data_IF_751598647318
#
_entry.id   IF_751598647318
#
_cell.length_a   1.000
_cell.length_b   1.000
_cell.length_c   1.000
_cell.angle_alpha   90.00
_cell.angle_beta   90.00
_cell.angle_gamma   90.00
#
_symmetry.space_group_name_H-M   'P 1'
#
loop_
_entity.id
_entity.type
_entity.pdbx_description
1 polymer ?
#
# COMPACT_ATOMS: atom_id res chain seq x y z
N UNK A 1 -2.33 21.20 10.37
CA UNK A 1 -3.69 20.40 10.49
C UNK A 1 -2.24 18.93 10.05
N UNK A 2 -2.84 18.62 10.58
CA UNK A 2 -1.62 16.86 10.37
C UNK A 2 -1.84 16.20 9.19
N UNK A 3 -0.64 15.56 8.61
CA UNK A 3 -0.80 15.58 7.39
C UNK A 3 -0.73 13.89 7.65
N UNK A 4 -1.82 13.38 6.63
CA UNK A 4 -1.55 11.63 7.07
C UNK A 4 -1.03 10.76 5.48
N UNK A 5 -0.21 9.80 5.47
CA UNK A 5 -0.01 9.20 3.88
C UNK A 5 -0.44 7.73 4.21
N UNK A 6 -0.65 7.36 3.08
CA UNK A 6 -0.62 5.83 3.26
C UNK A 6 0.59 5.20 2.64
N UNK A 7 1.30 4.36 3.03
CA UNK A 7 2.55 3.43 2.30
C UNK A 7 1.48 2.32 1.92
N UNK A 8 2.19 2.21 0.18
CA UNK A 8 2.13 1.00 -0.49
C UNK A 8 2.93 -0.06 0.59
N UNK A 9 2.72 -1.56 -0.18
CA UNK A 9 3.44 -2.32 0.35
C UNK A 9 4.96 -2.63 -0.25
N UNK A 10 5.04 -2.01 -1.47
CA UNK A 10 6.66 -1.86 -2.36
C UNK A 10 7.27 -0.54 -1.40
N UNK A 11 6.56 0.62 -0.83
CA UNK A 11 7.82 1.52 0.36
C UNK A 11 7.37 0.81 1.68
N UNK A 12 6.53 0.29 2.11
CA UNK A 12 6.72 -0.81 3.63
C UNK A 12 8.07 -2.04 3.68
N UNK A 13 7.78 -2.72 2.35
CA UNK A 13 9.05 -3.61 2.20
C UNK A 13 10.44 -2.71 2.01
N UNK A 14 10.91 -1.66 1.72
CA UNK A 14 11.84 -0.78 1.71
C UNK A 14 12.42 -0.23 2.62
N UNK A 15 11.60 0.72 3.37
CA UNK A 15 11.45 1.71 4.34
C UNK A 15 12.19 0.65 5.66
N UNK A 16 12.22 -0.44 5.68
CA UNK A 16 13.10 -0.95 6.94
C UNK A 16 14.11 -1.08 6.76
N UNK A 17 14.88 -0.16 6.04
CA UNK A 17 16.37 0.26 5.86
C UNK A 17 17.31 1.48 5.69
N UNK A 18 16.31 2.79 5.00
CA UNK A 18 16.40 3.56 5.18
C UNK A 18 15.94 4.83 5.35
N UNK A 19 16.68 6.04 5.66
CA UNK A 19 16.26 7.58 6.95
C UNK A 19 15.58 8.31 5.66
N UNK A 20 14.92 7.55 4.34
CA UNK A 20 14.42 8.32 3.14
C UNK A 20 12.57 8.36 3.66
N UNK A 21 12.23 7.78 4.49
CA UNK A 21 10.79 7.88 5.09
C UNK A 21 10.61 8.54 5.85
N UNK A 22 11.97 9.14 7.00
CA UNK A 22 11.93 10.09 7.61
C UNK A 22 11.54 11.33 7.42
N UNK A 23 12.53 11.51 6.26
CA UNK A 23 12.48 13.00 5.15
C UNK A 23 11.04 13.14 4.47
N UNK A 24 10.20 12.27 4.81
CA UNK A 24 8.92 12.79 3.50
C UNK A 24 8.18 13.53 4.30
N UNK A 25 7.52 14.30 3.85
CA UNK A 25 6.87 15.67 4.53
C UNK A 25 5.04 15.47 4.59
N UNK A 26 5.16 14.05 5.83
CA UNK A 26 4.11 13.80 6.12
C UNK A 26 3.65 13.65 8.25
N UNK A 27 3.12 14.12 9.02
CA UNK A 27 2.91 13.87 10.10
C UNK A 27 2.98 11.93 10.27
N UNK A 28 2.36 12.04 10.13
CA UNK A 28 1.53 10.34 10.53
C UNK A 28 1.47 9.22 9.29
N UNK A 29 2.48 8.22 9.12
CA UNK A 29 2.53 7.04 7.99
C UNK A 29 1.69 5.95 8.26
N UNK A 30 0.78 5.71 8.01
CA UNK A 30 0.02 3.85 8.12
C UNK A 30 0.09 3.30 6.86
N UNK A 31 -0.02 2.23 7.23
CA UNK A 31 -0.04 0.94 6.83
C UNK A 31 -1.52 0.16 6.30
N UNK A 32 -1.57 -0.39 4.86
CA UNK A 32 -3.45 -1.33 4.83
C UNK A 32 -2.84 -2.40 5.49
N UNK A 33 -4.24 -3.04 6.06
CA UNK A 33 -4.31 -4.62 6.32
C UNK A 33 -4.05 -5.76 5.02
N UNK A 34 -4.48 -5.02 3.85
CA UNK A 34 -4.05 -5.70 2.65
C UNK A 34 -2.25 -5.72 2.79
N UNK A 35 -1.97 -4.75 2.88
CA UNK A 35 0.22 -4.64 2.92
C UNK A 35 0.44 -5.91 3.72
N UNK A 36 -0.32 -6.22 4.75
CA UNK A 36 0.01 -6.86 6.31
C UNK A 36 -0.43 -8.60 5.10
N UNK A 37 -1.22 -8.71 4.51
CA UNK A 37 -1.88 -9.76 3.78
C UNK A 37 -0.74 -9.93 2.94
N UNK A 38 -0.66 -9.13 1.93
CA UNK A 38 0.82 -9.54 1.06
C UNK A 38 1.85 -9.80 1.92
N UNK A 39 2.21 -8.98 2.69
CA UNK A 39 3.45 -9.49 3.23
C UNK A 39 3.67 -10.97 3.96
N UNK A 40 2.70 -11.22 4.74
CA UNK A 40 2.15 -12.65 5.23
C UNK A 40 2.06 -14.00 3.40
N UNK A 41 1.84 -13.22 2.63
CA UNK A 41 1.77 -14.11 1.51
C UNK A 41 3.00 -14.55 1.00
N UNK A 42 3.72 -13.32 0.97
CA UNK A 42 5.28 -13.91 1.13
C UNK A 42 5.65 -14.83 2.17
N UNK A 43 5.20 -14.66 3.22
CA UNK A 43 5.56 -16.06 3.93
C UNK A 43 5.46 -17.77 3.57
N UNK A 44 3.72 -17.58 2.70
CA UNK A 44 4.15 -19.07 1.99
C UNK A 44 4.89 -19.11 0.79
N UNK A 45 5.38 -18.42 0.42
CA UNK A 45 6.44 -18.24 -0.75
C UNK A 45 7.92 -18.38 -0.48
N UNK A 46 8.06 -18.82 0.48
CA UNK A 46 9.44 -18.36 0.79
C UNK A 46 10.08 -19.34 0.42
N UNK A 47 11.50 -19.99 0.32
CA UNK A 47 12.38 -21.00 -0.67
C UNK A 47 13.01 -21.77 0.64
N UNK A 48 13.42 -21.05 1.48
CA UNK A 48 14.10 -21.32 2.26
C UNK A 48 13.76 -21.08 4.51
N UNK A 49 14.25 -22.12 5.13
CA UNK A 49 14.44 -21.46 6.46
C UNK A 49 14.78 -20.03 6.94
N UNK A 50 15.50 -19.78 6.20
CA UNK A 50 16.11 -18.50 6.79
C UNK A 50 15.41 -17.33 6.44
N UNK A 51 15.06 -17.05 4.71
CA UNK A 51 14.28 -16.57 4.25
C UNK A 51 12.86 -16.31 5.17
N UNK A 52 12.63 -17.54 5.45
CA UNK A 52 10.92 -17.20 5.76
C UNK A 52 11.01 -16.94 7.15
N UNK A 53 12.25 -16.73 8.43
CA UNK A 53 12.86 -16.10 9.40
C UNK A 53 12.49 -14.34 9.38
N UNK A 54 13.64 -14.20 7.99
CA UNK A 54 13.71 -12.92 7.64
C UNK A 54 12.55 -12.31 7.34
N UNK A 55 11.40 -12.75 6.81
CA UNK A 55 10.20 -11.97 6.19
C UNK A 55 9.73 -11.85 7.87
N UNK A 56 9.64 -13.03 8.61
CA UNK A 56 8.48 -12.98 10.18
C UNK A 56 9.13 -11.86 10.62
N UNK A 57 10.37 -11.58 10.80
CA UNK A 57 11.01 -10.43 11.89
C UNK A 57 10.99 -9.32 10.84
N UNK A 58 10.58 -9.17 9.52
CA UNK A 58 10.34 -7.99 9.28
C UNK A 58 9.05 -7.42 9.26
N UNK A 59 7.69 -8.69 9.45
CA UNK A 59 6.51 -8.64 9.57
C UNK A 59 6.67 -7.31 10.83
N UNK A 60 6.94 -8.62 11.97
CA UNK A 60 6.76 -7.92 13.38
C UNK A 60 7.33 -6.80 13.54
N UNK A 61 8.54 -6.05 12.33
CA UNK A 61 9.01 -5.10 13.00
C UNK A 61 8.35 -3.71 12.23
N UNK A 62 7.74 -4.50 11.42
CA UNK A 62 6.49 -3.36 10.43
C UNK A 62 5.34 -2.87 11.18
N UNK A 63 4.94 -4.25 11.87
CA UNK A 63 3.98 -3.94 12.98
C UNK A 63 3.61 -2.83 13.84
N UNK A 64 5.09 -3.82 14.80
CA UNK A 64 5.49 -2.35 16.32
C UNK A 64 5.50 -0.68 15.47
N UNK A 65 5.92 -0.87 14.69
CA UNK A 65 6.21 0.65 13.62
C UNK A 65 4.93 1.31 13.61
N UNK A 66 3.64 0.71 12.39
CA UNK A 66 2.72 1.23 11.86
C UNK A 66 1.28 0.77 13.24
N UNK A 67 1.48 0.01 13.40
CA UNK A 67 0.74 -0.26 14.64
C UNK A 67 -0.49 -1.48 13.39
N UNK A 68 -1.65 -1.85 13.65
CA UNK A 68 -2.81 -2.08 12.62
C UNK A 68 -2.95 -1.29 11.49
N UNK A 69 -3.05 -2.55 10.32
CA UNK A 69 -3.72 -1.89 9.39
C UNK A 69 -4.79 -1.31 9.08
N UNK A 70 -4.88 -0.10 8.20
CA UNK A 70 -6.22 -0.16 7.98
C UNK A 70 -7.42 -0.94 7.19
N UNK A 71 -8.45 -1.28 7.53
CA UNK A 71 -9.50 -2.36 7.18
C UNK A 71 -9.20 -1.87 6.09
N UNK A 72 -10.01 -2.95 4.44
CA UNK A 72 -10.71 -2.53 3.55
C UNK A 72 -12.15 -2.58 3.97
N UNK A 73 -13.09 -1.66 4.16
CA UNK A 73 -14.41 -2.05 4.89
C UNK A 73 -15.37 -1.39 3.17
N UNK A 74 -16.38 -1.09 3.44
CA UNK A 74 -17.62 -0.65 2.18
C UNK A 74 -17.02 0.60 1.71
N UNK A 75 -16.55 1.74 2.47
CA UNK A 75 -16.55 3.11 1.87
C UNK A 75 -15.17 3.15 0.76
N UNK A 76 -14.30 1.64 1.39
CA UNK A 76 -12.85 1.16 0.38
C UNK A 76 -13.50 0.70 -0.73
N UNK A 77 -14.87 -0.03 -0.83
CA UNK A 77 -15.40 -0.99 -1.82
C UNK A 77 -16.18 -0.01 -2.64
N UNK A 78 -16.88 1.52 -2.24
CA UNK A 78 -17.01 2.13 -3.39
C UNK A 78 -15.93 3.23 -4.32
N UNK A 79 -14.44 3.37 -3.13
CA UNK A 79 -13.69 4.20 -4.00
C UNK A 79 -12.77 2.81 -5.44
N UNK A 80 -12.93 1.55 -4.43
CA UNK A 80 -11.90 0.27 -5.56
C UNK A 80 -12.98 0.57 -7.26
N UNK A 81 -14.17 0.52 -6.79
CA UNK A 81 -14.89 0.30 -8.35
C UNK A 81 -14.86 1.63 -9.07
N UNK A 82 -14.26 3.00 -8.43
CA UNK A 82 -14.01 4.50 -9.32
C UNK A 82 -12.13 3.79 -9.71
N UNK A 83 -11.36 3.46 -8.73
CA UNK A 83 -10.19 3.14 -9.34
C UNK A 83 -10.35 2.10 -10.47
N UNK A 84 -10.64 1.37 -10.30
CA UNK A 84 -10.83 0.27 -11.26
C UNK A 84 -11.50 0.60 -12.72
N UNK A 85 -12.79 1.55 -12.49
CA UNK A 85 -12.98 2.45 -13.58
C UNK A 85 -11.82 2.81 -14.53
N UNK A 86 -11.14 3.63 -13.45
CA UNK A 86 -10.26 4.57 -14.24
C UNK A 86 -9.37 3.73 -14.43
N UNK A 87 -9.11 2.63 -14.33
CA UNK A 87 -7.80 1.83 -14.96
C UNK A 87 -8.09 1.11 -15.94
N UNK A 88 -9.16 0.87 -15.97
CA UNK A 88 -9.80 0.54 -17.45
C UNK A 88 -10.11 1.79 -18.39
N UNK A 89 -10.45 2.37 -18.23
CA UNK A 89 -10.57 3.32 -19.50
C UNK A 89 -9.04 3.88 -19.96
N UNK A 90 -7.96 3.55 -19.10
CA UNK A 90 -6.72 3.94 -19.46
C UNK A 90 -6.40 2.43 -20.18
N UNK A 91 -7.12 1.76 -20.48
CA UNK A 91 -7.06 0.28 -21.16
C UNK A 91 -6.40 -1.49 -20.39
N UNK A 92 -5.96 -0.80 -18.60
CA UNK A 92 -5.69 -2.10 -18.04
C UNK A 92 -7.34 -3.37 -18.22
N UNK A 93 -6.83 -4.10 -17.38
CA UNK A 93 -7.81 -5.41 -17.39
C UNK A 93 -8.60 -5.46 -15.54
N UNK A 94 -9.73 -5.61 -15.67
CA UNK A 94 -10.36 -5.50 -14.41
C UNK A 94 -10.16 -5.73 -13.20
N UNK A 95 -9.02 -7.02 -13.47
CA UNK A 95 -8.65 -7.93 -12.31
C UNK A 95 -7.15 -7.84 -12.12
N UNK A 96 -6.13 -6.87 -13.46
CA UNK A 96 -5.00 -6.81 -12.52
C UNK A 96 -4.50 -6.00 -11.85
N UNK A 97 -3.54 -6.18 -11.06
CA UNK A 97 -3.23 -5.14 -9.89
C UNK A 97 -4.25 -5.34 -9.21
N UNK A 98 -4.97 -6.50 -8.54
CA UNK A 98 -6.54 -6.00 -7.90
C UNK A 98 -5.47 -5.36 -6.50
N UNK A 99 -4.78 -6.05 -5.57
CA UNK A 99 -4.87 -5.41 -4.38
C UNK A 99 -3.88 -4.46 -4.34
N UNK A 100 -3.29 -3.75 -5.47
CA UNK A 100 -2.77 -2.52 -5.23
C UNK A 100 -3.97 -1.37 -5.52
N UNK A 101 -4.48 -2.11 -6.22
CA UNK A 101 -6.10 -0.93 -6.62
C UNK A 101 -6.68 -0.94 -5.11
N UNK A 102 -7.28 -2.30 -4.44
CA UNK A 102 -7.52 -2.27 -3.05
C UNK A 102 -6.81 -1.00 -2.19
N UNK A 103 -5.57 -1.30 -1.90
CA UNK A 103 -4.93 -0.49 -1.18
C UNK A 103 -4.88 1.02 -1.80
N UNK A 104 -4.92 1.49 -2.99
CA UNK A 104 -5.15 2.88 -3.39
C UNK A 104 -6.57 3.38 -3.19
N UNK A 105 -7.76 2.21 -3.14
CA UNK A 105 -8.89 2.87 -2.92
C UNK A 105 -8.92 2.75 -1.32
N UNK A 106 -8.31 1.93 -0.43
CA UNK A 106 -8.09 2.66 1.16
C UNK A 106 -7.69 4.20 1.30
N UNK A 107 -6.38 4.56 0.74
CA UNK A 107 -6.06 5.88 0.80
C UNK A 107 -7.13 7.19 -0.40
N UNK A 108 -7.94 6.78 -1.08
CA UNK A 108 -8.98 7.38 -1.90
C UNK A 108 -10.27 7.58 -0.65
N UNK A 109 -10.56 6.38 -0.05
CA UNK A 109 -11.34 6.58 0.69
C UNK A 109 -11.31 7.58 2.63
N UNK A 110 -9.48 7.25 2.63
CA UNK A 110 -9.03 7.98 3.64
C UNK A 110 -8.98 9.50 3.63
N UNK A 111 -9.04 9.91 1.68
CA UNK A 111 -8.25 11.14 1.19
C UNK A 111 -6.67 11.13 2.12
N UNK A 112 -6.28 10.14 1.69
CA UNK A 112 -4.58 10.43 2.10
C UNK A 112 -4.14 9.83 1.09
N UNK A 113 -2.94 11.24 0.64
CA UNK A 113 -2.31 10.07 -0.68
C UNK A 113 -1.64 8.88 -0.47
N UNK A 114 -1.25 8.49 -1.30
CA UNK A 114 -0.52 6.92 -1.53
C UNK A 114 0.52 6.74 -2.10
N UNK A 115 1.74 6.43 -1.01
CA UNK A 115 2.90 6.81 -1.62
C UNK A 115 3.51 4.84 -1.98
N UNK A 116 4.31 5.52 -3.14
CA UNK A 116 4.41 3.90 -3.91
C UNK A 116 5.71 3.97 -4.68
N UNK A 117 6.15 2.68 -4.74
CA UNK A 117 7.45 2.60 -5.42
C UNK A 117 7.29 1.93 -7.00
N UNK A 118 5.65 2.16 -6.94
CA UNK A 118 5.10 1.54 -8.31
C UNK A 118 3.98 1.82 -9.15
N UNK A 119 4.32 3.39 -9.30
CA UNK A 119 3.27 4.10 -9.85
C UNK A 119 2.67 3.62 -10.95
N UNK A 120 3.49 3.24 -11.83
CA UNK A 120 3.17 2.32 -12.77
C UNK A 120 1.88 1.22 -12.66
N UNK A 121 1.98 0.81 -11.79
CA UNK A 121 0.62 -0.29 -11.71
C UNK A 121 -0.53 0.53 -11.19
N UNK A 122 -0.80 2.02 -11.43
CA UNK A 122 -1.83 3.07 -10.75
C UNK A 122 -2.20 3.98 -11.51
N UNK A 123 -1.68 3.84 -12.99
CA UNK A 123 -1.93 4.82 -14.07
C UNK A 123 -3.32 5.16 -14.20
N UNK A 124 -3.44 5.98 -14.12
CA UNK A 124 -5.20 6.74 -14.47
C UNK A 124 -5.56 6.75 -13.12
N UNK A 125 -4.99 6.71 -11.82
CA UNK A 125 -5.72 6.70 -10.97
C UNK A 125 -5.77 8.34 -9.99
N UNK A 126 -4.79 9.21 -10.53
CA UNK A 126 -4.39 10.18 -10.33
C UNK A 126 -5.52 11.67 -9.72
N UNK A 127 -6.39 11.54 -10.46
CA UNK A 127 -8.15 12.13 -10.04
C UNK A 127 -8.70 11.62 -8.85
N UNK A 128 -8.16 10.73 -8.23
CA UNK A 128 -8.83 10.07 -7.02
C UNK A 128 -8.08 9.58 -5.78
N UNK A 129 -6.48 9.52 -5.74
CA UNK A 129 -5.81 9.13 -4.80
C UNK A 129 -4.83 9.99 -5.77
N UNK A 130 -4.07 10.96 -4.99
CA UNK A 130 -2.70 11.61 -5.05
C UNK A 130 -1.80 10.48 -5.12
N UNK A 131 -1.22 10.23 -5.88
CA UNK A 131 -0.05 9.39 -6.00
C UNK A 131 1.40 9.49 -6.14
N UNK A 132 1.97 9.75 -4.86
CA UNK A 132 3.42 9.84 -4.72
C UNK A 132 4.54 8.86 -4.69
N UNK A 133 4.91 9.36 -5.60
CA UNK A 133 6.36 8.34 -6.02
C UNK A 133 7.74 8.46 -4.89
N UNK A 134 7.79 7.59 -4.36
CA UNK A 134 9.16 7.98 -3.46
C UNK A 134 10.29 6.42 -3.77
#
# INVERSE_FOLDING_TARGET
>A
MTRYALLDTSVVISAMGAGEVEELPYDVLVVSALSYAELRLGLVTATDMDELRRRIRRIEAISRVFGPGIPFDDACAREYERVVQAAVDHGQRPRTNAVDRMIAAVAAAHRMPLLTRNAVDLRGVDGLVDIVTV
#
